data_IF_242320664879
#
_entry.id   IF_242320664879
#
_cell.length_a   1.000
_cell.length_b   1.000
_cell.length_c   1.000
_cell.angle_alpha   90.00
_cell.angle_beta   90.00
_cell.angle_gamma   90.00
#
_symmetry.space_group_name_H-M   'P 1'
#
loop_
_entity.id
_entity.type
_entity.pdbx_description
1 polymer ?
#
# COMPACT_ATOMS: atom_id res chain seq x y z
N UNK A 1 7.46 -14.27 19.29
CA UNK A 1 6.29 -15.06 20.19
C UNK A 1 6.56 -16.15 20.00
N UNK A 2 6.34 -17.34 21.00
CA UNK A 2 6.25 -18.54 20.33
C UNK A 2 5.01 -19.17 19.93
N UNK A 3 4.12 -18.71 19.61
CA UNK A 3 3.00 -18.96 18.45
C UNK A 3 1.75 -17.45 18.91
N UNK A 4 1.29 -17.34 17.55
CA UNK A 4 0.58 -16.38 17.15
C UNK A 4 -0.73 -16.92 16.49
N UNK A 5 -1.80 -16.81 17.04
CA UNK A 5 -3.28 -16.83 15.82
C UNK A 5 -3.85 -15.58 15.84
N UNK A 6 -4.72 -15.62 14.73
CA UNK A 6 -5.63 -14.20 14.58
C UNK A 6 -7.12 -15.08 14.90
N UNK A 7 -7.95 -14.17 15.44
CA UNK A 7 -9.29 -14.48 15.99
C UNK A 7 -10.40 -13.35 15.46
N UNK A 8 -9.91 -12.11 15.57
CA UNK A 8 -10.61 -10.50 15.65
C UNK A 8 -11.61 -10.58 14.95
N UNK A 9 -11.39 -10.80 13.67
CA UNK A 9 -11.94 -10.42 12.78
C UNK A 9 -12.83 -11.26 11.55
N UNK A 10 -13.75 -12.40 12.14
CA UNK A 10 -14.05 -13.60 11.66
C UNK A 10 -15.15 -13.21 10.85
N UNK A 11 -15.59 -11.92 10.68
CA UNK A 11 -16.25 -11.70 9.24
C UNK A 11 -15.70 -11.41 7.96
N UNK A 12 -14.54 -11.36 7.92
CA UNK A 12 -13.73 -10.64 6.97
C UNK A 12 -12.68 -10.99 6.89
N UNK A 13 -12.01 -11.98 7.76
CA UNK A 13 -11.04 -13.10 7.61
C UNK A 13 -11.42 -14.79 7.29
N UNK A 14 -11.73 -15.61 6.24
CA UNK A 14 -11.44 -16.68 6.83
C UNK A 14 -11.24 -17.85 7.69
N UNK A 15 -9.98 -17.64 8.04
CA UNK A 15 -8.83 -18.00 8.94
C UNK A 15 -9.27 -17.90 10.30
N UNK A 16 -9.80 -16.65 10.97
CA UNK A 16 -10.30 -16.14 11.99
C UNK A 16 -12.09 -17.11 12.13
N UNK A 17 -12.38 -16.86 11.11
CA UNK A 17 -13.78 -18.01 11.12
C UNK A 17 -13.32 -19.62 11.67
N UNK A 18 -12.76 -19.95 10.50
CA UNK A 18 -12.40 -21.62 11.04
C UNK A 18 -11.54 -21.65 12.09
N UNK A 19 -10.86 -20.51 12.87
CA UNK A 19 -10.66 -20.63 14.76
C UNK A 19 -11.95 -20.38 15.25
N UNK A 20 -12.75 -19.47 15.24
CA UNK A 20 -14.31 -19.52 15.80
C UNK A 20 -15.17 -20.66 15.69
N UNK A 21 -14.96 -21.68 14.81
CA UNK A 21 -15.69 -22.67 14.66
C UNK A 21 -14.98 -23.76 15.60
N UNK A 22 -13.60 -24.16 15.70
CA UNK A 22 -12.69 -25.20 16.33
C UNK A 22 -13.30 -24.18 17.60
N UNK A 23 -12.81 -23.18 18.31
CA UNK A 23 -13.23 -22.45 19.86
C UNK A 23 -14.43 -22.76 20.30
N UNK A 24 -15.81 -22.89 19.33
CA UNK A 24 -16.92 -22.91 19.75
C UNK A 24 -17.21 -24.14 20.13
N UNK A 25 -16.66 -25.15 19.02
CA UNK A 25 -16.71 -26.58 19.61
C UNK A 25 -16.14 -27.18 20.34
N UNK A 26 -14.96 -26.94 21.14
CA UNK A 26 -13.86 -27.05 21.97
C UNK A 26 -14.56 -26.49 23.48
N UNK A 27 -15.28 -25.44 23.05
CA UNK A 27 -16.33 -24.54 24.37
C UNK A 27 -17.43 -25.62 25.00
N UNK A 28 -17.79 -26.12 23.38
CA UNK A 28 -19.32 -26.92 24.36
C UNK A 28 -19.26 -28.39 24.56
N UNK A 29 -17.75 -28.54 24.15
CA UNK A 29 -16.91 -29.92 24.37
C UNK A 29 -17.61 -31.15 23.23
N UNK A 30 -18.12 -30.13 22.26
CA UNK A 30 -18.35 -31.05 20.73
C UNK A 30 -17.09 -31.17 19.93
N UNK A 31 -16.97 -32.54 19.41
CA UNK A 31 -16.04 -33.05 18.15
C UNK A 31 -15.63 -32.14 17.43
N UNK A 32 -14.25 -31.88 17.51
CA UNK A 32 -13.76 -30.53 16.59
C UNK A 32 -14.40 -30.71 15.09
N UNK A 33 -14.80 -29.52 14.59
CA UNK A 33 -15.44 -29.49 13.51
C UNK A 33 -14.44 -30.35 11.98
N UNK A 34 -13.17 -29.77 12.32
CA UNK A 34 -12.53 -29.87 11.00
C UNK A 34 -11.29 -30.86 11.38
N UNK A 35 -10.84 -31.79 10.58
CA UNK A 35 -9.21 -33.02 11.07
C UNK A 35 -8.21 -31.45 10.49
N UNK A 36 -7.03 -31.66 10.52
CA UNK A 36 -5.82 -31.04 10.44
C UNK A 36 -5.42 -31.30 9.26
N UNK A 37 -5.53 -32.09 8.41
CA UNK A 37 -4.93 -32.03 7.05
C UNK A 37 -6.43 -30.97 6.47
N UNK A 38 -7.58 -31.78 6.56
CA UNK A 38 -8.57 -30.91 5.67
C UNK A 38 -8.70 -28.89 5.88
N UNK A 39 -8.17 -28.58 7.69
CA UNK A 39 -7.89 -27.39 7.77
C UNK A 39 -6.50 -26.73 6.85
N UNK A 40 -5.52 -27.51 7.03
CA UNK A 40 -4.22 -27.06 6.04
C UNK A 40 -4.92 -26.50 4.38
N UNK A 41 -5.53 -27.72 3.64
CA UNK A 41 -6.09 -27.55 2.41
C UNK A 41 -6.73 -26.18 2.19
N UNK A 42 -7.84 -26.00 3.39
CA UNK A 42 -8.62 -25.25 3.01
C UNK A 42 -7.73 -23.52 3.36
N UNK A 43 -6.65 -23.54 4.37
CA UNK A 43 -5.96 -22.41 4.65
C UNK A 43 -5.23 -22.32 3.70
N UNK A 44 -5.00 -22.99 2.56
CA UNK A 44 -4.12 -22.78 1.38
C UNK A 44 -4.47 -22.08 0.76
N UNK A 45 -5.57 -22.53 0.09
CA UNK A 45 -7.10 -21.91 -1.01
C UNK A 45 -7.40 -20.76 -0.49
N UNK A 46 -7.92 -20.59 0.87
CA UNK A 46 -8.55 -19.29 1.48
C UNK A 46 -7.24 -18.24 1.39
N UNK A 47 -5.63 -18.66 1.41
CA UNK A 47 -4.77 -17.70 1.25
C UNK A 47 -4.53 -16.98 0.16
N UNK A 48 -4.65 -18.22 -0.76
CA UNK A 48 -4.47 -17.60 -2.20
C UNK A 48 -5.59 -17.23 -2.66
N UNK A 49 -6.76 -16.70 -2.42
CA UNK A 49 -7.82 -16.35 -2.77
C UNK A 49 -7.55 -14.60 -2.06
N UNK A 50 -7.48 -14.70 -0.89
CA UNK A 50 -7.32 -13.57 -0.12
C UNK A 50 -5.81 -12.74 -0.50
N UNK A 51 -4.62 -13.56 -0.98
CA UNK A 51 -3.46 -12.83 -1.57
C UNK A 51 -4.03 -12.07 -3.06
N UNK A 52 -5.12 -12.43 -3.94
CA UNK A 52 -5.54 -12.32 -5.27
C UNK A 52 -6.10 -10.88 -4.89
N UNK A 53 -7.04 -11.22 -3.62
CA UNK A 53 -7.98 -10.02 -3.13
C UNK A 53 -6.95 -8.57 -3.02
N UNK A 54 -6.16 -9.03 -2.31
CA UNK A 54 -5.01 -8.27 -2.02
C UNK A 54 -4.83 -7.32 -3.24
N UNK A 55 -4.20 -8.02 -3.99
CA UNK A 55 -3.39 -7.71 -5.40
C UNK A 55 -4.62 -6.49 -6.09
N UNK A 56 -5.71 -7.15 -6.51
CA UNK A 56 -6.62 -6.55 -7.02
C UNK A 56 -7.02 -4.69 -5.97
N UNK A 57 -6.85 -4.73 -4.73
CA UNK A 57 -7.05 -3.91 -3.72
C UNK A 57 -5.86 -2.90 -3.60
N UNK A 58 -4.73 -3.07 -3.78
CA UNK A 58 -3.29 -2.53 -4.03
C UNK A 58 -3.58 -1.86 -5.46
N UNK A 59 -4.07 -2.88 -6.70
CA UNK A 59 -3.88 -1.68 -7.89
C UNK A 59 -5.34 -0.94 -8.14
N UNK A 60 -6.25 -1.30 -7.39
CA UNK A 60 -7.90 0.05 -7.09
C UNK A 60 -7.40 1.07 -6.81
N UNK A 61 -6.14 0.79 -5.57
CA UNK A 61 -6.03 2.10 -4.32
C UNK A 61 -5.01 3.00 -5.24
N UNK A 62 -3.96 2.21 -6.38
CA UNK A 62 -2.89 2.83 -6.88
C UNK A 62 -3.46 3.75 -7.71
N UNK A 63 -4.56 2.95 -8.54
CA UNK A 63 -5.25 3.56 -9.88
C UNK A 63 -5.88 5.22 -9.49
N UNK A 64 -6.73 5.02 -8.22
CA UNK A 64 -7.48 5.84 -7.43
C UNK A 64 -6.85 7.43 -7.37
N UNK A 65 -5.45 6.79 -6.36
CA UNK A 65 -4.55 7.41 -5.75
C UNK A 65 -3.96 8.50 -7.12
N UNK A 66 -3.47 7.84 -8.15
CA UNK A 66 -2.80 8.03 -9.59
C UNK A 66 -4.11 9.33 -10.12
N UNK A 67 -5.32 8.59 -10.08
CA UNK A 67 -6.73 9.35 -10.76
C UNK A 67 -6.65 10.66 -9.66
N UNK A 68 -6.85 10.68 -8.32
CA UNK A 68 -6.94 11.46 -7.28
C UNK A 68 -5.80 13.11 -7.85
N UNK A 69 -4.17 12.30 -7.91
CA UNK A 69 -3.26 13.33 -8.25
C UNK A 69 -3.35 13.90 -9.52
N UNK A 70 -3.52 12.98 -10.46
CA UNK A 70 -4.05 14.16 -12.15
C UNK A 70 -5.29 15.29 -12.24
N UNK A 71 -6.31 14.91 -11.28
CA UNK A 71 -7.24 16.08 -10.67
C UNK A 71 -6.72 17.43 -10.11
N UNK A 72 -5.45 17.05 -9.20
CA UNK A 72 -4.69 17.81 -8.54
C UNK A 72 -3.48 18.28 -8.79
N UNK A 73 -3.37 18.96 -10.29
CA UNK A 73 -1.99 18.89 -10.75
C UNK A 73 -1.24 20.48 -10.19
N UNK A 74 -2.19 21.13 -10.05
CA UNK A 74 -1.88 22.25 -9.77
C UNK A 74 -1.05 22.77 -7.87
N UNK A 75 -1.55 21.26 -7.41
CA UNK A 75 -1.56 21.75 -5.93
C UNK A 75 0.06 21.05 -5.43
N UNK A 76 0.72 21.39 -4.69
CA UNK A 76 2.07 21.45 -4.17
C UNK A 76 2.32 20.23 -2.75
N UNK A 77 2.88 18.91 -3.38
CA UNK A 77 2.69 18.36 -2.44
C UNK A 77 4.04 17.75 -1.63
N UNK A 78 4.06 18.15 -0.01
CA UNK A 78 5.37 17.61 0.26
C UNK A 78 5.88 15.90 0.27
N UNK A 79 6.70 15.62 -0.19
CA UNK A 79 7.25 14.69 0.00
C UNK A 79 8.41 14.04 0.65
N UNK A 80 8.38 12.65 1.12
CA UNK A 80 9.81 12.58 2.15
C UNK A 80 10.87 10.80 1.32
N UNK A 81 12.23 11.14 0.83
CA UNK A 81 12.46 10.30 0.04
C UNK A 81 12.66 9.47 1.01
N UNK A 82 12.37 8.52 0.49
CA UNK A 82 12.15 7.07 1.45
C UNK A 82 13.36 5.54 0.68
N UNK A 83 13.46 5.45 -0.31
CA UNK A 83 14.90 4.78 -0.69
C UNK A 83 15.08 4.58 -2.38
N UNK A 84 16.46 4.22 -2.53
CA UNK A 84 16.39 3.90 -3.82
C UNK A 84 15.90 2.81 -4.56
N UNK A 85 15.28 2.69 -5.73
CA UNK A 85 15.26 1.52 -6.75
C UNK A 85 15.76 1.65 -7.60
N UNK A 86 16.76 2.80 -8.01
CA UNK A 86 17.50 2.66 -9.38
C UNK A 86 18.74 3.76 -9.04
N UNK A 87 19.40 3.21 -8.24
CA UNK A 87 20.82 4.85 -7.53
C UNK A 87 21.33 5.26 -8.92
N UNK A 88 21.77 4.91 -9.47
CA UNK A 88 22.82 4.92 -10.79
C UNK A 88 22.19 6.33 -11.82
N UNK A 89 20.59 5.53 -11.51
CA UNK A 89 19.72 6.32 -12.29
C UNK A 89 18.88 7.74 -12.06
N UNK A 90 19.26 7.82 -10.94
CA UNK A 90 18.69 8.87 -10.32
C UNK A 90 17.00 8.50 -9.53
N UNK A 91 16.90 7.20 -9.89
CA UNK A 91 15.23 6.80 -9.36
C UNK A 91 14.74 6.13 -7.99
N UNK A 92 14.08 7.14 -7.37
CA UNK A 92 13.70 6.44 -6.08
C UNK A 92 12.65 6.98 -5.75
N UNK A 93 12.21 6.16 -4.04
CA UNK A 93 10.53 5.75 -3.70
C UNK A 93 10.67 7.38 -2.72
N UNK A 94 9.68 8.11 -3.12
CA UNK A 94 8.99 9.20 -2.67
C UNK A 94 7.37 8.70 -1.62
N UNK A 95 7.17 9.35 -0.66
CA UNK A 95 6.39 9.49 -0.03
C UNK A 95 5.60 10.52 0.23
N UNK A 96 3.90 10.85 -0.36
CA UNK A 96 2.86 11.73 -0.08
C UNK A 96 2.81 10.83 0.96
N UNK A 97 3.12 11.85 2.16
CA UNK A 97 2.61 11.85 3.30
C UNK A 97 1.06 11.51 4.03
N UNK A 98 0.67 13.04 3.40
CA UNK A 98 -1.14 13.31 3.20
C UNK A 98 -1.81 12.08 2.81
N UNK A 99 -1.37 11.27 1.29
CA UNK A 99 -2.19 10.69 0.80
C UNK A 99 -1.57 9.18 1.70
N UNK A 100 -0.67 8.73 2.24
CA UNK A 100 0.22 7.43 2.39
C UNK A 100 0.59 6.60 0.53
N UNK A 101 0.99 7.45 0.00
CA UNK A 101 1.18 7.01 -1.41
C UNK A 101 2.64 6.92 -1.63
N UNK A 102 3.17 5.85 -1.63
CA UNK A 102 4.14 5.26 -2.12
C UNK A 102 4.65 5.59 -3.74
N UNK A 103 5.52 6.44 -4.37
CA UNK A 103 5.73 6.44 -5.74
C UNK A 103 7.23 6.85 -6.07
N UNK A 104 7.24 6.54 -7.55
CA UNK A 104 8.54 6.57 -7.77
C UNK A 104 9.01 7.49 -8.63
N UNK A 105 10.00 8.39 -8.35
CA UNK A 105 10.34 9.36 -8.83
C UNK A 105 11.49 9.50 -9.49
N UNK A 106 12.15 10.07 -10.60
CA UNK A 106 13.72 10.52 -11.03
C UNK A 106 13.77 11.78 -10.51
N UNK A 107 15.04 11.90 -10.10
CA UNK A 107 15.43 13.43 -9.27
C UNK A 107 16.82 13.77 -10.19
N UNK A 108 16.79 14.98 -10.84
CA UNK A 108 17.41 15.83 -11.00
C UNK A 108 18.43 16.61 -10.42
N UNK A 109 18.94 16.27 -9.31
CA UNK A 109 19.87 16.51 -8.42
C UNK A 109 20.35 15.60 -7.48
N UNK A 110 21.22 15.25 -7.08
CA UNK A 110 21.69 14.55 -5.52
C UNK A 110 20.55 14.95 -4.63
N UNK A 111 19.82 13.70 -3.80
CA UNK A 111 18.85 13.84 -2.69
C UNK A 111 19.90 12.84 -1.78
N UNK A 112 18.97 13.25 -0.26
CA UNK A 112 19.36 12.16 0.61
C UNK A 112 18.59 10.83 1.05
N UNK A 113 18.32 10.15 1.49
CA UNK A 113 16.94 9.34 2.03
C UNK A 113 16.47 10.04 3.44
N UNK A 114 15.30 10.16 3.78
CA UNK A 114 14.78 11.45 4.54
C UNK A 114 14.55 12.57 4.15
N UNK A 115 15.38 13.22 3.14
CA UNK A 115 15.05 14.76 2.81
C UNK A 115 13.87 14.93 2.34
N UNK A 116 12.42 15.86 2.74
CA UNK A 116 11.67 16.63 2.11
C UNK A 116 12.03 17.17 1.26
N UNK A 117 11.06 16.97 0.43
CA UNK A 117 11.23 17.93 -1.27
C UNK A 117 9.68 18.05 -1.42
N UNK A 118 9.13 19.51 -2.35
CA UNK A 118 8.15 19.74 -2.67
C UNK A 118 7.67 19.69 -4.09
N UNK A 119 6.96 18.76 -4.92
CA UNK A 119 6.70 18.22 -5.74
C UNK A 119 5.25 18.74 -6.00
N UNK A 120 4.62 18.92 -8.12
CA UNK A 120 4.09 19.22 -8.35
C UNK A 120 4.08 17.91 -9.38
N UNK A 121 2.86 17.52 -9.38
CA UNK A 121 2.51 16.35 -10.56
C UNK A 121 2.48 17.29 -12.21
N UNK A 122 3.59 16.58 -12.74
CA UNK A 122 3.50 17.09 -13.76
C UNK A 122 2.94 16.54 -15.43
N UNK A 123 3.33 15.05 -15.01
CA UNK A 123 1.63 14.07 -15.85
C UNK A 123 1.39 12.94 -14.46
N UNK A 124 0.22 12.68 -15.69
CA UNK A 124 -0.03 11.57 -14.32
C UNK A 124 -1.54 10.64 -15.52
N UNK A 125 -1.51 9.29 -15.70
CA UNK A 125 -1.97 8.54 -16.11
C UNK A 125 -2.49 7.17 -15.58
N UNK A 126 -3.63 7.23 -15.22
CA UNK A 126 -3.92 6.23 -14.10
C UNK A 126 -4.30 4.76 -14.64
N UNK A 127 -4.45 4.78 -16.15
CA UNK A 127 -4.40 3.46 -16.93
C UNK A 127 -3.61 2.86 -17.35
N UNK A 128 -2.70 3.78 -17.81
CA UNK A 128 -1.24 3.21 -17.84
C UNK A 128 -0.04 3.16 -16.40
N UNK A 129 -0.64 3.64 -15.20
CA UNK A 129 0.24 3.13 -14.43
C UNK A 129 1.34 4.14 -13.98
N UNK A 130 1.47 5.80 -14.92
CA UNK A 130 2.16 6.72 -15.07
C UNK A 130 2.06 7.38 -14.49
N UNK A 131 2.70 8.03 -13.33
CA UNK A 131 3.08 9.53 -12.93
C UNK A 131 4.62 10.14 -12.90
N UNK A 132 4.73 11.21 -13.17
CA UNK A 132 5.84 11.77 -13.33
C UNK A 132 5.75 13.14 -12.54
N UNK A 133 6.55 13.40 -11.62
CA UNK A 133 6.75 14.75 -10.27
C UNK A 133 7.49 15.54 -11.51
N UNK A 134 7.73 17.15 -10.54
CA UNK A 134 8.48 17.96 -10.56
C UNK A 134 8.77 18.41 -9.61
N UNK A 135 10.13 18.11 -9.06
CA UNK A 135 10.35 19.04 -8.24
C UNK A 135 10.15 20.12 -8.08
N UNK A 136 9.79 21.75 -7.22
CA UNK A 136 9.79 22.63 -6.80
C UNK A 136 11.03 23.21 -6.02
N UNK A 137 11.21 24.79 -6.51
CA UNK A 137 12.23 25.42 -6.21
C UNK A 137 12.04 26.66 -4.60
N UNK A 138 12.87 27.13 -3.83
CA UNK A 138 11.93 27.44 -3.02
C UNK A 138 11.49 29.24 -3.79
N UNK A 139 11.70 29.64 -4.87
CA UNK A 139 10.73 30.75 -5.59
C UNK A 139 9.18 30.13 -6.43
N UNK A 140 9.27 29.08 -6.58
CA UNK A 140 8.21 28.76 -7.16
C UNK A 140 6.81 27.95 -5.87
N UNK A 141 7.55 27.66 -4.89
CA UNK A 141 6.81 27.35 -3.26
C UNK A 141 6.21 29.02 -3.04
N UNK A 142 6.77 29.81 -2.92
CA UNK A 142 6.12 31.16 -2.60
C UNK A 142 5.34 31.64 -3.71
N UNK A 143 5.62 31.63 -4.72
CA UNK A 143 4.57 31.75 -6.18
C UNK A 143 3.13 30.96 -6.66
N UNK A 144 3.24 29.52 -5.56
CA UNK A 144 1.99 28.52 -5.43
C UNK A 144 1.24 29.02 -4.25
N UNK A 145 1.96 29.62 -3.33
CA UNK A 145 0.75 30.06 -2.07
C UNK A 145 -0.08 31.38 -2.39
N UNK A 146 0.06 32.08 -3.10
CA UNK A 146 -0.44 33.00 -3.63
C UNK A 146 -1.76 33.09 -4.08
#
# INVERSE_FOLDING_TARGET
LAAYTQVTSPIRRYNDLLNHFQLKAHLRGDPLPFESQLLQETMQSVSSAAYEATLVERQTNRYWGLEYLRRNTDQVWQALVLRWLREDDNLGLILLEDLGLELAMRFNRSVELGEYLNVRVNHADPHLDVIHFRELVESEIQAAAN
#
